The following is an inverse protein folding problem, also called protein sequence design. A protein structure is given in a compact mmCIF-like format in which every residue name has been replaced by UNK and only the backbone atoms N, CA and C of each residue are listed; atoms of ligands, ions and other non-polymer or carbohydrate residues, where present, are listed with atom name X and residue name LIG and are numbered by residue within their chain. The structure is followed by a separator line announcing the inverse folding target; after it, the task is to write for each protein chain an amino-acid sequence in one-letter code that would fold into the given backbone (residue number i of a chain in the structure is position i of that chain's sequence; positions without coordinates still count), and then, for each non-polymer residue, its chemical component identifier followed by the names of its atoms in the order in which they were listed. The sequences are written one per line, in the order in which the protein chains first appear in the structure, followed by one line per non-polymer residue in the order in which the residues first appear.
data_IF_963570027225
#
_entry.id   IF_963570027225
#
_cell.length_a   1.000
_cell.length_b   1.000
_cell.length_c   1.000
_cell.angle_alpha   90.00
_cell.angle_beta   90.00
_cell.angle_gamma   90.00
#
_symmetry.space_group_name_H-M   'P 1'
#
loop_
_entity.id
_entity.type
_entity.pdbx_description
1 polymer ?
#
# COMPACT_ATOMS: atom_id res chain seq x y z
N UNK A 1 32.94 1.85 -54.04
CA UNK A 1 33.45 2.72 -53.27
C UNK A 1 32.36 3.04 -52.25
N UNK A 2 31.78 2.15 -52.02
CA UNK A 2 31.71 1.84 -50.53
C UNK A 2 30.88 3.10 -49.79
N UNK A 3 29.57 3.30 -49.35
CA UNK A 3 29.37 3.06 -47.82
C UNK A 3 29.35 4.57 -47.13
N UNK A 4 28.66 4.71 -46.75
CA UNK A 4 28.36 4.64 -45.29
C UNK A 4 26.41 5.48 -45.60
N UNK A 5 25.90 4.22 -45.27
CA UNK A 5 24.00 4.65 -44.43
C UNK A 5 24.97 5.05 -42.95
N UNK A 6 24.94 5.83 -42.57
CA UNK A 6 24.77 6.13 -41.47
C UNK A 6 23.37 6.36 -40.77
N UNK A 7 22.63 4.61 -40.51
CA UNK A 7 21.81 4.40 -40.32
C UNK A 7 21.45 4.23 -39.11
N UNK A 8 22.17 4.97 -38.06
CA UNK A 8 22.97 4.51 -36.32
C UNK A 8 21.87 5.63 -35.15
N UNK A 9 20.26 3.82 -35.29
CA UNK A 9 20.17 3.94 -34.50
C UNK A 9 18.92 4.60 -33.24
N UNK A 10 17.61 5.10 -34.44
CA UNK A 10 16.54 5.52 -33.49
C UNK A 10 16.30 4.59 -32.93
N UNK A 11 16.85 4.21 -31.46
CA UNK A 11 16.58 3.00 -30.62
C UNK A 11 14.86 3.07 -30.41
N UNK A 12 14.17 2.56 -31.00
CA UNK A 12 12.68 2.04 -30.63
C UNK A 12 12.64 1.70 -29.19
N UNK A 13 12.74 2.20 -28.09
CA UNK A 13 12.65 1.53 -26.77
C UNK A 13 10.76 1.19 -26.66
N UNK A 14 10.46 0.67 -27.91
CA UNK A 14 9.43 -0.21 -27.54
C UNK A 14 9.21 -0.88 -26.33
N UNK A 15 8.66 0.28 -25.25
CA UNK A 15 8.73 -0.36 -23.77
C UNK A 15 7.18 -1.38 -24.15
N UNK A 16 7.08 -2.73 -23.84
CA UNK A 16 6.42 -3.46 -23.20
C UNK A 16 5.38 -2.50 -22.44
N UNK A 17 4.17 -2.45 -23.23
CA UNK A 17 2.96 -1.74 -22.76
C UNK A 17 2.81 -3.08 -21.85
N UNK A 18 2.32 -3.54 -20.87
CA UNK A 18 2.14 -5.14 -20.49
C UNK A 18 -0.15 -4.00 -20.20
N UNK A 19 -0.28 -4.63 -21.12
CA UNK A 19 -1.83 -4.28 -21.35
C UNK A 19 -2.74 -5.35 -20.05
N UNK A 20 -2.42 -4.57 -18.60
CA UNK A 20 -2.74 -5.52 -17.73
C UNK A 20 -4.20 -4.92 -17.32
N UNK A 21 -5.53 -5.16 -17.85
CA UNK A 21 -6.45 -3.55 -17.31
C UNK A 21 -6.72 -3.86 -15.80
N UNK A 22 -6.70 -4.44 -15.09
CA UNK A 22 -6.79 -4.84 -13.67
C UNK A 22 -5.47 -3.94 -13.44
N UNK A 23 -5.16 -2.97 -12.51
CA UNK A 23 -4.03 -3.09 -11.49
C UNK A 23 -4.13 -2.45 -10.33
N UNK A 24 -4.42 -3.10 -9.54
CA UNK A 24 -4.79 -3.25 -7.79
C UNK A 24 -3.65 -2.93 -7.21
N UNK A 25 -2.72 -2.30 -7.70
CA UNK A 25 -1.60 -1.47 -7.10
C UNK A 25 -1.71 0.52 -7.16
N UNK A 26 -2.94 0.56 -8.46
CA UNK A 26 -3.36 1.84 -8.28
C UNK A 26 -4.03 2.35 -7.16
N UNK A 27 -5.22 0.97 -6.22
CA UNK A 27 -5.58 1.89 -5.34
C UNK A 27 -4.40 1.91 -4.14
N UNK A 28 -3.41 1.58 -3.69
CA UNK A 28 -2.50 1.62 -3.13
C UNK A 28 -1.57 3.17 -3.41
N UNK A 29 -1.55 3.84 -4.69
CA UNK A 29 -0.55 4.60 -4.66
C UNK A 29 -0.57 6.13 -3.20
N UNK A 30 -1.38 6.28 -2.90
CA UNK A 30 -1.63 7.60 -2.19
C UNK A 30 -2.12 6.76 -0.57
N UNK A 31 -1.69 7.67 -0.12
CA UNK A 31 -2.32 8.01 1.56
C UNK A 31 -3.88 8.11 1.43
N UNK A 32 -3.78 8.56 0.79
CA UNK A 32 -5.36 9.51 0.61
C UNK A 32 -6.17 8.31 0.02
N UNK A 33 -5.95 7.58 -1.26
CA UNK A 33 -6.44 6.38 -2.19
C UNK A 33 -6.58 5.41 -0.72
N UNK A 34 -5.59 4.75 -0.45
CA UNK A 34 -5.63 3.92 1.09
C UNK A 34 -6.83 3.77 1.97
N UNK A 35 -6.48 5.54 2.41
CA UNK A 35 -7.73 5.50 3.37
C UNK A 35 -9.32 5.72 2.59
N UNK A 36 -9.42 5.94 1.42
CA UNK A 36 -10.45 5.99 0.69
C UNK A 36 -11.62 4.46 0.37
N UNK A 37 -10.41 3.49 0.44
CA UNK A 37 -10.85 1.69 -0.38
C UNK A 37 -10.42 0.88 1.23
N UNK A 38 -10.00 1.65 1.95
CA UNK A 38 -10.24 0.93 3.30
C UNK A 38 -11.23 0.10 4.01
N UNK A 39 -11.52 -0.78 3.74
CA UNK A 39 -12.80 -1.72 4.23
C UNK A 39 -12.87 -1.77 6.06
N UNK A 40 -11.89 -2.30 6.65
CA UNK A 40 -11.61 -2.18 8.02
C UNK A 40 -11.55 -1.34 8.89
N UNK A 41 -12.06 -1.07 10.15
CA UNK A 41 -11.52 -0.03 10.77
C UNK A 41 -11.36 -0.40 12.32
N UNK A 42 -10.75 -0.11 12.92
CA UNK A 42 -10.89 -0.03 14.75
C UNK A 42 -11.19 1.22 15.26
N UNK A 43 -11.98 1.24 16.00
CA UNK A 43 -12.46 2.38 17.15
C UNK A 43 -12.43 1.69 18.53
N UNK A 44 -12.08 3.14 19.56
CA UNK A 44 -11.89 2.67 20.56
C UNK A 44 -13.84 1.78 21.51
N UNK A 45 -14.39 2.00 20.67
CA UNK A 45 -15.75 0.97 20.93
C UNK A 45 -15.59 0.09 20.73
N UNK A 46 -14.68 -0.51 19.74
CA UNK A 46 -14.12 -1.44 19.55
C UNK A 46 -13.37 -2.80 20.67
N UNK A 47 -13.07 -2.03 21.66
CA UNK A 47 -12.26 -2.33 22.17
C UNK A 47 -12.85 -3.13 23.60
N UNK A 48 -12.32 -3.99 23.92
CA UNK A 48 -12.91 -4.96 25.29
C UNK A 48 -11.80 -4.31 26.80
N UNK A 49 -12.14 -3.77 27.43
CA UNK A 49 -11.01 -3.26 28.66
C UNK A 49 -11.61 -4.08 30.05
N UNK A 50 -10.27 -5.54 29.96
CA UNK A 50 -10.81 -6.46 31.46
C UNK A 50 -10.00 -5.86 31.87
N UNK A 51 -10.98 -5.92 33.00
CA UNK A 51 -10.24 -5.33 34.66
C UNK A 51 -10.43 -6.31 35.43
N UNK A 52 -9.12 -6.60 35.99
CA UNK A 52 -9.28 -7.75 37.53
C UNK A 52 -8.89 -6.93 38.98
N UNK A 53 -10.33 -7.47 40.10
CA UNK A 53 -10.28 -6.70 41.27
C UNK A 53 -9.96 -7.66 42.39
N UNK A 54 -8.75 -6.95 42.90
CA UNK A 54 -8.01 -7.45 44.38
C UNK A 54 -9.05 -7.02 45.33
N UNK A 55 -8.83 -7.26 47.05
CA UNK A 55 -9.19 -7.15 47.76
C UNK A 55 -8.43 -5.81 48.53
N UNK A 56 -9.17 -5.15 49.51
CA UNK A 56 -7.96 -3.77 49.95
C UNK A 56 -8.05 -2.05 49.17
N UNK A 57 -7.62 -1.28 49.57
CA UNK A 57 -7.87 0.23 49.10
C UNK A 57 -6.72 0.86 48.72
N UNK A 58 -6.47 1.30 47.85
CA UNK A 58 -5.45 1.56 46.68
C UNK A 58 -3.99 0.32 46.81
N UNK A 59 -4.72 -0.39 45.88
CA UNK A 59 -3.78 -1.79 46.26
C UNK A 59 -3.53 -1.89 44.69
N UNK A 60 -2.32 -2.63 44.09
CA UNK A 60 -2.57 -3.01 42.79
C UNK A 60 -1.16 -4.06 42.62
N UNK A 61 -1.80 -4.98 41.67
CA UNK A 61 -0.51 -6.23 41.62
C UNK A 61 -0.09 -6.40 40.02
N UNK A 62 1.23 -6.58 40.00
CA UNK A 62 1.40 -6.81 38.40
C UNK A 62 1.42 -7.99 37.78
#
# INVERSE_FOLDING_TARGET
MEHEHDDSCDHDFEEPLVNMPSRPRRNRRTPAMRRMVREHRLSPDHLIWPLFLIDGQDRAEP
#
